data_IF_042091465844
#
_entry.id   IF_042091465844
#
_cell.length_a   1.000
_cell.length_b   1.000
_cell.length_c   1.000
_cell.angle_alpha   90.00
_cell.angle_beta   90.00
_cell.angle_gamma   90.00
#
_symmetry.space_group_name_H-M   'P 1'
#
loop_
_entity.id
_entity.type
_entity.pdbx_description
1 polymer ?
#
# COMPACT_ATOMS: atom_id res chain seq x y z
N UNK A 1 -9.37 -2.89 -1.79
CA UNK A 1 -10.05 -3.67 -0.75
C UNK A 1 -11.19 -2.87 0.13
N UNK A 2 -12.05 -3.70 0.64
CA UNK A 2 -13.53 -3.40 1.07
C UNK A 2 -13.95 -3.04 2.31
N UNK A 3 -14.72 -2.60 3.22
CA UNK A 3 -14.39 -2.27 4.69
C UNK A 3 -15.34 -3.62 5.29
N UNK A 4 -16.30 -4.19 4.17
CA UNK A 4 -16.79 -5.30 4.87
C UNK A 4 -16.25 -6.77 4.66
N UNK A 5 -14.93 -6.80 4.51
CA UNK A 5 -14.15 -7.66 4.52
C UNK A 5 -13.96 -8.14 5.63
N UNK A 6 -13.69 -6.66 6.52
CA UNK A 6 -13.18 -7.24 7.95
C UNK A 6 -13.81 -7.52 8.54
N UNK A 7 -13.88 -7.95 10.13
CA UNK A 7 -14.58 -8.84 11.06
C UNK A 7 -13.85 -8.15 12.32
N UNK A 8 -14.82 -7.80 13.67
CA UNK A 8 -14.83 -7.33 14.48
C UNK A 8 -13.77 -9.19 15.74
N UNK A 9 -12.75 -8.35 15.88
CA UNK A 9 -11.71 -9.44 16.83
C UNK A 9 -11.18 -9.96 15.73
N UNK A 10 -10.62 -9.68 13.92
CA UNK A 10 -9.77 -9.96 13.60
C UNK A 10 -8.33 -9.27 13.48
N UNK A 11 -7.39 -10.26 13.68
CA UNK A 11 -6.07 -9.55 12.90
C UNK A 11 -5.85 -9.18 12.17
N UNK A 12 -5.47 -8.00 12.12
CA UNK A 12 -4.90 -7.01 11.04
C UNK A 12 -3.48 -6.27 10.63
N UNK A 13 -3.30 -5.80 9.94
CA UNK A 13 -1.59 -5.70 9.80
C UNK A 13 -1.32 -3.90 9.27
N UNK A 14 -1.15 -3.11 10.47
CA UNK A 14 -0.83 -1.70 10.30
C UNK A 14 1.10 -1.22 9.47
N UNK A 15 1.13 -1.21 8.37
CA UNK A 15 1.90 -0.93 7.49
C UNK A 15 1.96 0.84 7.42
N UNK A 16 3.44 1.28 7.83
CA UNK A 16 3.58 2.81 7.79
C UNK A 16 3.66 3.82 9.28
N UNK A 17 4.62 4.03 8.64
CA UNK A 17 5.14 5.17 10.07
C UNK A 17 6.28 6.03 9.55
N UNK A 18 5.96 7.31 9.45
CA UNK A 18 6.64 8.43 8.77
C UNK A 18 7.69 8.64 9.18
N UNK A 19 7.96 7.93 10.87
CA UNK A 19 9.00 8.29 11.99
C UNK A 19 9.95 7.35 11.84
N UNK A 20 10.58 6.47 10.88
CA UNK A 20 11.03 5.51 10.35
C UNK A 20 10.87 4.77 8.83
N UNK A 21 11.87 6.00 8.06
CA UNK A 21 12.50 5.22 6.83
C UNK A 21 12.42 4.19 6.66
N UNK A 22 13.55 3.60 7.54
CA UNK A 22 14.49 1.79 7.56
C UNK A 22 12.94 1.04 7.87
N UNK A 23 12.17 1.20 8.36
CA UNK A 23 11.14 0.20 8.49
C UNK A 23 9.77 0.58 7.73
N UNK A 24 9.89 1.08 6.29
CA UNK A 24 9.04 1.61 5.90
C UNK A 24 7.63 0.19 5.20
N UNK A 25 8.18 -0.78 5.37
CA UNK A 25 7.30 -2.03 5.29
C UNK A 25 7.22 -2.39 6.85
N UNK A 26 7.31 -2.28 8.05
CA UNK A 26 6.95 -2.76 8.97
C UNK A 26 6.02 -3.12 9.19
N UNK A 27 5.07 -4.17 9.37
CA UNK A 27 4.15 -4.33 9.66
C UNK A 27 3.49 -4.38 11.49
N UNK A 28 3.09 -3.85 12.12
CA UNK A 28 2.49 -3.49 13.76
C UNK A 28 1.33 -4.75 13.65
N UNK A 29 1.10 -5.83 14.04
CA UNK A 29 -0.32 -6.86 14.66
C UNK A 29 -1.89 -5.41 15.37
N UNK A 30 -2.49 -5.20 14.74
CA UNK A 30 -3.55 -4.94 15.73
C UNK A 30 -5.00 -5.95 15.50
N UNK A 31 -5.98 -5.66 16.43
CA UNK A 31 -7.18 -6.18 16.30
C UNK A 31 -8.00 -5.02 16.04
N UNK A 32 -9.52 -5.66 15.31
CA UNK A 32 -10.41 -5.41 14.94
C UNK A 32 -11.20 -4.83 15.71
N UNK A 33 -11.23 -4.09 16.60
CA UNK A 33 -12.74 -3.17 17.67
C UNK A 33 -13.76 -3.40 17.35
N UNK A 34 -14.31 -2.62 15.98
CA UNK A 34 -15.61 -2.31 15.46
C UNK A 34 -15.62 -2.20 13.79
N UNK A 35 -16.70 -2.58 13.12
CA UNK A 35 -16.77 -2.29 11.92
C UNK A 35 -17.59 -1.59 11.38
N UNK A 36 -17.68 -0.35 10.85
CA UNK A 36 -18.96 0.68 10.44
C UNK A 36 -19.18 0.54 9.13
N UNK A 37 -20.16 1.60 8.65
CA UNK A 37 -20.52 1.85 7.75
C UNK A 37 -18.98 2.32 6.66
N UNK A 38 -18.60 3.50 6.85
CA UNK A 38 -17.35 4.60 6.41
C UNK A 38 -16.24 3.63 6.53
N UNK A 39 -15.95 3.42 8.09
CA UNK A 39 -14.62 2.94 8.66
C UNK A 39 -14.39 1.64 9.68
N UNK A 40 -13.19 1.19 9.02
CA UNK A 40 -12.78 -0.11 10.40
C UNK A 40 -12.25 0.55 11.53
N UNK A 41 -12.34 0.25 13.09
CA UNK A 41 -11.66 0.88 14.17
C UNK A 41 -10.66 -0.42 14.40
N UNK A 42 -9.78 0.13 15.06
CA UNK A 42 -8.56 -0.83 15.59
C UNK A 42 -8.65 -0.58 17.11
N UNK A 43 -8.25 -1.67 18.16
CA UNK A 43 -7.80 -1.84 19.33
C UNK A 43 -6.71 -0.97 19.49
N UNK A 44 -6.77 0.58 19.80
CA UNK A 44 -5.33 0.98 19.95
C UNK A 44 -5.79 1.98 21.04
N UNK A 45 -5.06 2.75 21.24
CA UNK A 45 -5.22 3.81 22.09
C UNK A 45 -6.22 5.27 21.93
N UNK A 46 -6.34 5.46 20.79
CA UNK A 46 -6.98 6.22 20.16
C UNK A 46 -7.90 6.21 19.62
N UNK A 47 -8.75 4.93 19.24
CA UNK A 47 -9.45 4.25 18.17
C UNK A 47 -9.35 4.93 16.69
N UNK A 48 -8.11 4.65 16.49
CA UNK A 48 -7.42 4.82 14.95
C UNK A 48 -8.85 3.87 13.93
N UNK A 49 -8.78 5.39 12.40
CA UNK A 49 -9.58 4.31 12.31
C UNK A 49 -9.32 4.48 10.82
N UNK A 50 -9.71 3.48 9.92
CA UNK A 50 -9.24 3.51 8.34
C UNK A 50 -10.37 3.26 7.44
N UNK A 51 -10.55 3.83 6.33
CA UNK A 51 -11.23 3.90 4.67
C UNK A 51 -10.48 3.43 3.94
N UNK A 52 -11.61 2.79 2.81
CA UNK A 52 -11.34 2.78 1.63
C UNK A 52 -10.28 3.89 1.37
N UNK A 53 -9.44 3.35 0.43
CA UNK A 53 -8.48 3.64 -0.34
C UNK A 53 -9.80 4.09 -1.90
N UNK A 54 -9.22 5.52 -2.35
CA UNK A 54 -10.06 6.25 -3.87
C UNK A 54 -9.90 5.07 -4.90
N UNK A 55 -8.60 4.57 -4.58
CA UNK A 55 -8.37 3.47 -5.86
C UNK A 55 -8.78 1.98 -5.20
N UNK A 56 -10.02 1.51 -5.41
CA UNK A 56 -10.13 -0.15 -5.02
C UNK A 56 -9.40 -0.94 -5.15
N UNK A 57 -8.85 -0.83 -6.39
CA UNK A 57 -7.58 -2.27 -6.67
C UNK A 57 -6.94 -2.28 -5.31
N UNK A 58 -6.53 -1.49 -4.67
CA UNK A 58 -5.45 -1.71 -3.61
C UNK A 58 -5.73 -2.56 -2.54
N UNK A 59 -5.01 -3.26 -2.20
CA UNK A 59 -5.00 -4.23 -0.88
C UNK A 59 -5.44 -4.10 0.30
N UNK A 60 -5.39 -2.78 0.57
CA UNK A 60 -5.36 -2.31 2.24
C UNK A 60 -6.48 -0.71 2.40
N UNK A 61 -6.40 -0.83 3.55
CA UNK A 61 -7.23 0.99 3.71
C UNK A 61 -6.89 1.34 4.28
N UNK A 62 -7.01 2.69 4.13
CA UNK A 62 -5.93 4.18 4.40
C UNK A 62 -6.76 4.67 5.85
N UNK A 63 -5.63 4.93 6.80
CA UNK A 63 -5.96 5.60 8.08
C UNK A 63 -6.29 7.18 8.12
N UNK A 64 -7.70 7.24 8.23
CA UNK A 64 -8.33 8.43 8.57
C UNK A 64 -7.35 9.47 9.80
N UNK A 65 -6.76 10.39 9.21
CA UNK A 65 -5.77 11.30 9.50
C UNK A 65 -5.64 12.76 8.98
N UNK A 66 -5.73 13.69 9.84
CA UNK A 66 -5.68 14.89 8.77
C UNK A 66 -4.31 15.23 8.78
N UNK A 67 -3.09 14.55 9.70
CA UNK A 67 -1.85 15.21 9.64
C UNK A 67 -0.69 13.99 9.40
N UNK A 68 0.36 13.95 9.20
CA UNK A 68 1.28 13.03 8.61
C UNK A 68 1.07 12.13 7.05
N UNK A 69 1.48 11.25 6.88
CA UNK A 69 1.36 10.49 6.04
C UNK A 69 0.58 9.54 6.41
N UNK A 70 -0.89 9.05 5.80
CA UNK A 70 -1.56 8.02 6.28
C UNK A 70 -1.15 6.32 6.44
N UNK A 71 -1.29 5.87 7.44
CA UNK A 71 -1.01 4.54 7.61
C UNK A 71 -1.72 3.46 6.68
N UNK A 72 -1.16 2.57 6.47
CA UNK A 72 -2.10 1.35 5.88
C UNK A 72 -2.42 -0.01 6.55
N UNK A 73 -3.85 -0.46 6.69
CA UNK A 73 -4.14 -1.47 7.10
C UNK A 73 -4.60 -2.59 5.91
N UNK A 74 -3.96 -3.79 6.34
CA UNK A 74 -3.77 -5.10 5.48
C UNK A 74 -5.25 -6.50 6.85
N UNK A 75 -5.80 -6.78 5.75
CA UNK A 75 -6.45 -8.05 6.42
C UNK A 75 -5.42 -9.33 6.97
N UNK A 76 -4.34 -9.64 6.53
CA UNK A 76 -3.56 -10.67 6.49
C UNK A 76 -2.09 -9.95 6.45
N UNK A 77 -1.10 -11.03 6.75
CA UNK A 77 0.71 -10.45 6.69
C UNK A 77 1.30 -10.78 5.15
N UNK A 78 0.01 -11.55 5.00
CA UNK A 78 0.54 -12.42 3.02
C UNK A 78 0.14 -11.35 2.33
N UNK A 79 -0.68 -10.30 2.40
CA UNK A 79 -1.38 -8.92 1.99
C UNK A 79 -0.09 -8.08 1.68
N UNK A 80 0.41 -7.90 2.97
CA UNK A 80 1.51 -7.24 3.63
C UNK A 80 2.90 -7.58 2.32
N UNK A 81 2.68 -8.80 2.20
CA UNK A 81 4.44 -9.37 1.85
C UNK A 81 4.33 -9.02 0.08
N UNK A 82 3.04 -9.77 -0.46
CA UNK A 82 2.91 -8.81 -1.87
C UNK A 82 2.68 -7.69 -2.17
N UNK A 83 2.12 -6.55 -1.19
CA UNK A 83 2.30 -5.34 -1.38
C UNK A 83 3.81 -5.09 -1.39
N UNK A 84 4.68 -6.03 -0.68
CA UNK A 84 5.54 -4.90 -0.28
C UNK A 84 6.88 -5.65 -1.66
N UNK A 85 6.70 -7.18 -2.22
CA UNK A 85 6.80 -7.60 -3.71
C UNK A 85 6.36 -6.65 -4.19
N UNK A 86 5.14 -6.19 -4.44
CA UNK A 86 4.73 -5.09 -5.80
C UNK A 86 5.21 -3.56 -5.84
N UNK A 87 5.64 -3.40 -4.34
CA UNK A 87 6.32 -1.76 -4.56
C UNK A 87 7.73 -2.07 -4.83
N UNK A 88 8.61 -3.06 -4.59
CA UNK A 88 9.85 -3.26 -4.72
C UNK A 88 10.32 -3.42 -5.82
N UNK A 89 9.19 -4.25 -6.97
CA UNK A 89 9.23 -4.23 -8.25
C UNK A 89 9.08 -3.55 -9.32
N UNK A 90 8.00 -2.65 -8.41
CA UNK A 90 8.19 -1.29 -9.42
C UNK A 90 8.91 -0.12 -9.09
N UNK A 91 10.19 -0.18 -7.85
CA UNK A 91 11.23 0.79 -7.99
C UNK A 91 12.21 0.06 -8.78
N UNK A 92 12.22 -1.33 -8.90
CA UNK A 92 13.14 -2.29 -9.77
C UNK A 92 12.51 -1.52 -11.03
N UNK A 93 11.18 -1.63 -11.76
CA UNK A 93 11.06 -1.61 -13.19
C UNK A 93 11.57 -0.30 -13.43
N UNK A 94 11.23 0.96 -11.96
CA UNK A 94 11.78 2.24 -12.60
C UNK A 94 13.12 2.40 -12.62
N UNK A 95 13.62 1.99 -12.23
CA UNK A 95 15.73 1.96 -12.30
C UNK A 95 15.65 0.86 -13.59
N UNK A 96 15.36 -0.13 -13.75
CA UNK A 96 15.72 -0.99 -15.05
C UNK A 96 15.44 -0.22 -16.33
N UNK A 97 14.50 0.23 -16.58
CA UNK A 97 13.76 0.84 -17.59
C UNK A 97 14.67 2.44 -17.86
N UNK A 98 15.70 2.45 -16.86
CA UNK A 98 16.19 3.85 -16.39
C UNK A 98 15.19 5.30 -16.92
N UNK A 99 14.25 4.93 -16.21
CA UNK A 99 13.51 6.20 -15.91
C UNK A 99 14.07 7.63 -16.11
N UNK A 100 15.13 7.63 -15.11
CA UNK A 100 16.13 9.07 -14.95
C UNK A 100 16.63 9.34 -16.07
N UNK A 101 17.21 8.24 -17.25
CA UNK A 101 17.78 8.28 -18.35
C UNK A 101 16.81 8.29 -19.66
N UNK A 102 15.49 8.46 -19.56
CA UNK A 102 14.26 7.85 -20.62
C UNK A 102 14.94 9.08 -21.87
N UNK A 103 14.94 10.59 -21.32
CA UNK A 103 15.91 11.89 -21.94
C UNK A 103 16.67 11.12 -23.37
N UNK A 104 17.30 10.08 -23.17
CA UNK A 104 18.94 9.44 -23.40
C UNK A 104 18.62 8.70 -24.59
N UNK A 105 17.11 8.21 -24.36
CA UNK A 105 17.15 7.08 -25.42
C UNK A 105 16.85 7.00 -26.42
N UNK A 106 17.47 7.08 -27.79
CA UNK A 106 17.32 7.29 -29.15
C UNK A 106 16.04 6.81 -29.26
N UNK A 107 15.35 7.00 -30.67
CA UNK A 107 14.00 6.42 -30.86
C UNK A 107 13.68 4.99 -30.94
N UNK A 108 14.70 4.27 -31.81
CA UNK A 108 14.28 2.90 -31.98
C UNK A 108 14.42 2.34 -30.82
N UNK A 109 15.26 2.47 -29.26
CA UNK A 109 15.38 2.75 -27.95
C UNK A 109 13.51 2.45 -27.59
N UNK A 110 13.26 3.75 -27.82
CA UNK A 110 11.68 3.91 -27.89
C UNK A 110 10.63 3.10 -27.93
N UNK A 111 10.57 2.53 -29.68
CA UNK A 111 9.96 1.99 -30.35
C UNK A 111 10.28 0.87 -29.84
N UNK A 112 11.26 -0.03 -29.46
CA UNK A 112 11.49 -1.86 -28.76
C UNK A 112 11.08 -1.78 -27.73
N UNK A 113 10.77 -0.26 -26.90
CA UNK A 113 9.78 -0.38 -25.11
C UNK A 113 8.71 -0.65 -25.56
N UNK A 114 8.23 0.85 -26.45
CA UNK A 114 6.52 0.74 -27.20
C UNK A 114 6.47 -1.28 -27.29
N UNK A 115 6.75 -1.64 -27.84
CA UNK A 115 6.68 -2.74 -28.42
C UNK A 115 6.47 -3.54 -26.90
N UNK A 116 7.49 -3.86 -25.84
CA UNK A 116 7.56 -4.46 -25.21
C UNK A 116 6.28 -4.40 -24.21
N UNK A 117 6.23 -3.11 -24.06
CA UNK A 117 5.00 -2.75 -23.07
C UNK A 117 3.22 -2.70 -23.48
N UNK A 118 3.49 -2.94 -24.91
CA UNK A 118 1.98 -3.07 -25.90
C UNK A 118 1.65 -4.45 -25.53
N UNK A 119 2.53 -5.25 -25.39
CA UNK A 119 2.44 -6.93 -26.56
C UNK A 119 2.27 -6.84 -27.84
#
# INVERSE_FOLDING_TARGET
MDIKSFKPRQTVYIVGDARRPRDKFSAVKAEVAKVGRKYVTISGRWGERFREAHNRDMPYLIEETEYGSPRLLFPSEDAVREYQEREELKEWVRVAAGWDKIGRYTLEQLRAVKKILEG
#
